data_IF_146600311110
#
_entry.id   IF_146600311110
#
_cell.length_a   1.000
_cell.length_b   1.000
_cell.length_c   1.000
_cell.angle_alpha   90.00
_cell.angle_beta   90.00
_cell.angle_gamma   90.00
#
_symmetry.space_group_name_H-M   'P 1'
#
loop_
_entity.id
_entity.type
_entity.pdbx_description
1 polymer ?
#
# COMPACT_ATOMS: atom_id res chain seq x y z
N UNK A 1 -16.53 -15.63 11.00
CA UNK A 1 -16.51 -14.33 11.05
C UNK A 1 -16.88 -14.08 9.46
N UNK A 2 -17.92 -13.25 8.93
CA UNK A 2 -17.87 -12.35 7.79
C UNK A 2 -18.07 -11.46 8.05
N UNK A 3 -18.08 -10.46 7.19
CA UNK A 3 -17.81 -8.96 7.34
C UNK A 3 -18.16 -8.06 5.83
N UNK A 4 -19.19 -8.06 5.29
CA UNK A 4 -18.93 -7.14 3.85
C UNK A 4 -19.56 -5.95 4.15
N UNK A 5 -19.23 -4.78 3.13
CA UNK A 5 -20.06 -3.91 3.17
C UNK A 5 -20.05 -2.85 1.76
N UNK A 6 -21.02 -2.42 1.12
CA UNK A 6 -20.88 -1.64 -0.09
C UNK A 6 -20.98 -0.15 0.14
N UNK A 7 -20.50 0.44 -0.28
CA UNK A 7 -20.39 2.09 -0.25
C UNK A 7 -19.90 2.79 -1.02
N UNK A 8 -20.49 4.03 -1.00
CA UNK A 8 -20.65 5.08 -2.01
C UNK A 8 -19.93 6.18 -1.00
N UNK A 9 -18.81 7.02 -1.26
CA UNK A 9 -18.46 7.98 -0.73
C UNK A 9 -18.24 9.41 -1.13
N UNK A 10 -18.29 10.76 -1.20
CA UNK A 10 -18.60 11.78 -2.22
C UNK A 10 -17.76 13.19 -1.24
N UNK A 11 -16.14 13.64 -1.72
CA UNK A 11 -15.84 14.70 -1.13
C UNK A 11 -16.36 15.52 -1.86
N UNK A 12 -16.96 16.65 -1.52
CA UNK A 12 -16.69 18.24 -2.17
C UNK A 12 -15.76 19.11 -1.34
N UNK A 13 -15.41 19.84 -2.26
CA UNK A 13 -13.83 21.32 -1.74
C UNK A 13 -12.56 20.17 -1.55
N UNK A 14 -12.31 19.09 -2.18
CA UNK A 14 -11.04 18.44 -2.07
C UNK A 14 -10.04 19.19 -2.14
N UNK A 15 -9.34 19.32 -1.81
CA UNK A 15 -7.68 20.07 -1.67
C UNK A 15 -6.76 19.10 -2.59
N UNK A 16 -6.09 19.67 -3.31
CA UNK A 16 -4.98 18.59 -3.95
C UNK A 16 -3.72 19.80 -4.16
N UNK A 17 -2.54 19.33 -3.66
CA UNK A 17 -0.96 19.87 -3.82
C UNK A 17 -0.65 19.43 -4.80
N UNK A 18 -0.13 20.76 -5.70
CA UNK A 18 1.10 20.59 -6.76
C UNK A 18 1.91 20.82 -6.50
N UNK A 19 3.48 20.67 -7.27
CA UNK A 19 4.29 21.09 -6.80
C UNK A 19 5.09 21.47 -8.31
N UNK A 20 5.01 23.05 -8.23
CA UNK A 20 5.70 23.90 -9.29
C UNK A 20 7.09 23.96 -9.57
N UNK A 21 7.91 23.52 -8.89
CA UNK A 21 9.85 23.44 -9.44
C UNK A 21 10.14 23.90 -7.86
N UNK A 22 9.37 24.86 -7.50
CA UNK A 22 9.94 25.33 -5.92
C UNK A 22 9.34 25.37 -5.44
N UNK A 23 8.38 25.08 -4.89
CA UNK A 23 7.17 25.33 -4.23
C UNK A 23 5.48 24.23 -4.57
N UNK A 24 5.03 24.01 -3.24
CA UNK A 24 3.80 23.46 -3.52
C UNK A 24 2.70 24.67 -3.51
N UNK A 25 1.71 24.43 -4.66
CA UNK A 25 0.14 25.38 -3.97
C UNK A 25 -0.60 24.27 -4.14
N UNK A 26 -1.70 24.97 -2.91
CA UNK A 26 -2.73 24.18 -2.88
C UNK A 26 -3.72 24.83 -4.05
N UNK A 27 -4.79 23.39 -4.69
CA UNK A 27 -5.92 23.77 -5.36
C UNK A 27 -6.72 23.42 -4.85
N UNK A 28 -8.01 24.23 -4.90
CA UNK A 28 -9.33 23.30 -4.43
C UNK A 28 -9.73 21.78 -5.93
N UNK A 29 -9.44 20.72 -5.70
CA UNK A 29 -10.36 19.82 -7.26
C UNK A 29 -12.33 19.95 -6.66
N UNK A 30 -12.78 20.16 -7.45
CA UNK A 30 -14.28 20.74 -7.18
C UNK A 30 -14.95 18.99 -6.45
N UNK A 31 -14.77 17.79 -6.35
CA UNK A 31 -15.48 17.18 -6.52
C UNK A 31 -14.70 15.54 -6.90
N UNK A 32 -14.94 14.61 -5.85
CA UNK A 32 -14.06 13.30 -6.11
C UNK A 32 -15.50 12.24 -5.15
N UNK A 33 -15.64 11.29 -5.74
CA UNK A 33 -15.84 10.20 -5.40
C UNK A 33 -15.43 8.70 -5.34
N UNK A 34 -16.07 7.91 -4.91
CA UNK A 34 -15.58 6.11 -4.72
C UNK A 34 -16.35 5.14 -4.36
N UNK A 35 -17.01 4.73 -5.15
CA UNK A 35 -17.29 3.51 -5.37
C UNK A 35 -16.72 2.02 -4.45
N UNK A 36 -17.13 1.43 -3.44
CA UNK A 36 -16.21 0.12 -3.22
C UNK A 36 -16.99 -1.02 -2.16
N UNK A 37 -16.31 -1.78 -2.41
CA UNK A 37 -16.79 -2.76 -1.37
C UNK A 37 -15.53 -3.48 -0.55
N UNK A 38 -15.73 -3.82 0.52
CA UNK A 38 -14.71 -4.46 1.61
C UNK A 38 -15.52 -5.64 2.42
N UNK A 39 -14.43 -6.75 2.31
CA UNK A 39 -14.78 -8.09 3.03
C UNK A 39 -13.66 -8.11 3.90
N UNK A 40 -14.26 -8.45 4.83
CA UNK A 40 -13.28 -9.47 5.74
C UNK A 40 -13.67 -10.61 6.04
N UNK A 41 -12.81 -11.82 6.40
CA UNK A 41 -13.34 -12.93 6.56
C UNK A 41 -11.94 -13.70 7.50
N UNK A 42 -12.74 -14.12 8.77
CA UNK A 42 -11.83 -15.27 9.51
C UNK A 42 -12.34 -16.38 9.90
N UNK A 43 -11.88 -17.40 9.27
CA UNK A 43 -12.01 -18.62 9.58
C UNK A 43 -11.06 -19.40 10.50
N UNK A 44 -11.37 -20.11 12.06
CA UNK A 44 -10.70 -21.01 12.29
C UNK A 44 -10.87 -22.29 11.75
N UNK A 45 -10.06 -22.57 10.84
CA UNK A 45 -10.11 -23.88 10.07
C UNK A 45 -10.02 -25.14 10.44
N UNK A 46 -8.97 -25.02 11.68
CA UNK A 46 -8.47 -26.22 12.84
C UNK A 46 -8.87 -25.78 13.82
N UNK A 47 -8.47 -26.23 14.55
CA UNK A 47 -8.16 -26.15 16.49
C UNK A 47 -6.38 -25.29 16.24
N UNK A 48 -5.25 -25.66 15.07
CA UNK A 48 -4.39 -24.65 15.67
C UNK A 48 -4.39 -23.50 14.40
N UNK A 49 -5.31 -23.85 13.42
CA UNK A 49 -4.90 -23.34 12.21
C UNK A 49 -5.98 -21.94 11.93
N UNK A 50 -5.65 -20.81 12.20
CA UNK A 50 -6.43 -19.40 11.75
C UNK A 50 -6.35 -18.55 10.25
N UNK A 51 -7.09 -18.96 9.45
CA UNK A 51 -7.07 -18.21 8.40
C UNK A 51 -7.53 -16.38 8.44
N UNK A 52 -7.22 -15.36 7.79
CA UNK A 52 -7.68 -14.04 7.82
C UNK A 52 -7.44 -13.31 6.16
N UNK A 53 -9.04 -13.27 5.93
CA UNK A 53 -8.47 -12.42 4.51
C UNK A 53 -9.21 -11.41 4.34
N UNK A 54 -8.88 -9.84 3.98
CA UNK A 54 -9.12 -8.59 4.20
C UNK A 54 -8.90 -8.21 2.70
N UNK A 55 -10.45 -7.89 2.28
CA UNK A 55 -10.30 -7.44 0.62
C UNK A 55 -11.30 -5.87 0.60
N UNK A 56 -10.07 -5.04 -0.14
CA UNK A 56 -11.15 -3.51 -0.56
C UNK A 56 -10.93 -3.52 -1.76
N UNK A 57 -12.12 -3.26 -2.69
CA UNK A 57 -12.03 -3.03 -3.69
C UNK A 57 -12.86 -1.22 -4.41
N UNK A 58 -12.39 -0.81 -5.22
CA UNK A 58 -12.48 0.72 -4.95
C UNK A 58 -12.39 1.07 -6.52
N UNK A 59 -13.27 1.73 -6.57
CA UNK A 59 -13.88 2.80 -8.16
C UNK A 59 -13.77 3.99 -7.68
N UNK A 60 -12.36 4.81 -7.74
CA UNK A 60 -12.04 6.30 -6.70
C UNK A 60 -12.32 6.84 -8.43
N UNK A 61 -12.62 8.34 -8.71
CA UNK A 61 -12.79 9.16 -9.91
C UNK A 61 -12.77 10.31 -8.99
N UNK A 62 -12.30 11.50 -10.13
CA UNK A 62 -12.42 13.11 -9.80
C UNK A 62 -13.88 13.20 -10.58
N UNK A 63 -14.97 13.68 -9.71
CA UNK A 63 -16.05 14.13 -10.79
C UNK A 63 -16.40 15.04 -11.16
N UNK A 64 -14.68 16.52 -10.64
CA UNK A 64 -14.74 17.61 -11.52
C UNK A 64 -13.41 17.66 -10.53
N UNK A 65 -12.59 18.03 -11.85
CA UNK A 65 -11.10 18.52 -11.26
C UNK A 65 -10.53 19.50 -12.52
N UNK A 66 -11.20 20.35 -12.51
CA UNK A 66 -10.43 21.31 -13.58
C UNK A 66 -9.96 22.39 -13.76
N UNK A 67 -9.38 22.62 -11.85
CA UNK A 67 -8.47 23.37 -11.38
C UNK A 67 -7.10 23.14 -11.04
N UNK A 68 -6.78 21.18 -11.96
CA UNK A 68 -5.53 20.69 -11.83
C UNK A 68 -4.00 21.27 -12.08
N UNK A 69 -3.09 20.98 -11.96
CA UNK A 69 -1.78 21.16 -12.63
C UNK A 69 -1.11 20.20 -12.74
N UNK A 70 -0.66 20.16 -14.22
CA UNK A 70 0.59 19.46 -14.78
C UNK A 70 1.85 20.01 -15.59
N UNK A 71 2.89 19.37 -14.67
CA UNK A 71 4.04 20.39 -15.11
C UNK A 71 4.21 21.52 -14.87
N UNK A 72 3.57 22.51 -13.81
CA UNK A 72 3.10 23.68 -13.94
C UNK A 72 1.96 24.73 -15.31
N UNK A 73 1.54 23.66 -16.28
CA UNK A 73 0.38 24.10 -16.50
C UNK A 73 -1.36 22.99 -16.02
N UNK A 74 -2.11 24.16 -16.59
CA UNK A 74 -3.62 24.19 -16.12
C UNK A 74 -3.40 22.93 -17.13
N UNK A 75 -4.27 21.85 -16.31
CA UNK A 75 -5.03 20.18 -16.55
C UNK A 75 -6.24 20.53 -15.65
N UNK A 76 -6.67 19.54 -16.67
CA UNK A 76 -8.40 18.73 -15.98
C UNK A 76 -8.18 17.42 -16.44
N UNK A 77 -8.56 16.88 -14.48
CA UNK A 77 -8.45 15.53 -13.92
C UNK A 77 -9.53 15.05 -14.08
N UNK A 78 -10.78 15.93 -14.39
CA UNK A 78 -12.18 15.38 -14.47
C UNK A 78 -12.03 14.31 -15.34
N UNK A 79 -12.87 12.88 -14.68
CA UNK A 79 -13.07 11.92 -15.04
C UNK A 79 -11.35 10.32 -14.53
N UNK A 80 -10.95 11.11 -14.32
CA UNK A 80 -9.82 10.46 -14.15
C UNK A 80 -9.26 9.96 -12.47
N UNK A 81 -8.67 8.61 -12.51
CA UNK A 81 -8.87 7.66 -11.14
C UNK A 81 -7.66 8.65 -10.13
N UNK A 82 -7.73 9.02 -9.26
CA UNK A 82 -6.84 9.77 -8.31
C UNK A 82 -5.35 9.00 -7.99
N UNK A 83 -4.58 9.47 -8.54
CA UNK A 83 -3.31 8.99 -7.87
C UNK A 83 -2.94 8.24 -6.56
N UNK A 84 -2.07 7.26 -6.12
CA UNK A 84 -2.46 6.71 -4.90
C UNK A 84 -3.46 5.75 -4.30
N UNK A 85 -4.88 6.02 -4.61
CA UNK A 85 -5.20 5.31 -4.38
C UNK A 85 -5.20 3.79 -5.09
N UNK A 86 -4.81 2.88 -4.49
CA UNK A 86 -5.26 1.01 -5.07
C UNK A 86 -6.62 1.10 -5.30
N UNK A 87 -7.04 0.54 -6.53
CA UNK A 87 -8.23 -0.11 -6.48
C UNK A 87 -8.83 -1.28 -6.12
N UNK A 88 -7.42 -1.76 -5.88
CA UNK A 88 -7.77 -3.18 -4.99
C UNK A 88 -6.82 -3.66 -3.98
N UNK A 89 -7.21 -3.82 -2.69
CA UNK A 89 -6.20 -4.16 -1.19
C UNK A 89 -6.51 -5.10 -1.13
N UNK A 90 -5.53 -6.14 -1.04
CA UNK A 90 -6.04 -7.74 -0.25
C UNK A 90 -5.11 -7.99 0.71
N UNK A 91 -5.33 -8.33 2.04
CA UNK A 91 -4.26 -8.81 2.61
C UNK A 91 -4.64 -10.40 3.09
N UNK A 92 -3.86 -11.49 3.20
CA UNK A 92 -4.16 -12.90 4.02
C UNK A 92 -3.02 -13.03 5.04
N UNK A 93 -3.49 -13.37 6.06
CA UNK A 93 -2.90 -14.15 7.12
C UNK A 93 -3.27 -15.53 8.09
N UNK A 94 -2.05 -16.57 7.28
CA UNK A 94 -2.38 -17.40 8.09
C UNK A 94 -1.50 -17.46 9.69
N UNK A 95 -2.43 -17.92 10.63
CA UNK A 95 -1.30 -18.46 11.90
C UNK A 95 -1.76 -20.06 11.97
N UNK A 96 -0.49 -20.45 12.80
CA UNK A 96 -0.51 -22.06 12.78
C UNK A 96 -0.05 -22.16 14.12
N UNK A 97 -0.73 -22.52 15.22
CA UNK A 97 -0.32 -22.97 16.85
C UNK A 97 0.29 -24.13 16.89
N UNK A 98 1.17 -24.58 17.93
CA UNK A 98 1.24 -26.35 17.81
C UNK A 98 2.48 -26.14 18.92
N UNK A 99 2.39 -27.26 19.60
CA UNK A 99 2.74 -27.84 20.66
C UNK A 99 4.36 -28.81 20.49
N UNK A 100 5.64 -27.95 20.75
CA UNK A 100 6.88 -28.59 20.94
C UNK A 100 7.11 -28.90 22.17
N UNK A 101 7.05 -30.43 22.29
CA UNK A 101 7.27 -30.71 24.14
C UNK A 101 6.46 -29.75 24.70
N UNK A 102 6.83 -28.99 25.60
CA UNK A 102 6.36 -28.12 26.69
C UNK A 102 6.22 -26.62 26.03
N UNK A 103 6.72 -26.66 25.07
CA UNK A 103 6.72 -24.89 24.14
C UNK A 103 5.73 -24.61 23.44
N UNK A 104 5.07 -24.03 23.77
CA UNK A 104 4.08 -23.50 22.84
C UNK A 104 4.69 -22.68 21.78
N UNK A 105 4.60 -23.06 20.39
CA UNK A 105 4.85 -22.70 19.21
C UNK A 105 3.67 -21.69 18.29
N UNK A 106 4.05 -21.25 17.42
CA UNK A 106 3.51 -20.65 16.29
C UNK A 106 4.28 -20.64 15.26
N UNK A 107 3.88 -20.37 13.90
CA UNK A 107 4.00 -19.93 12.39
C UNK A 107 3.20 -18.98 12.13
N UNK A 108 3.45 -18.03 11.37
CA UNK A 108 2.60 -16.81 11.09
C UNK A 108 3.28 -16.51 9.45
N UNK A 109 2.50 -16.28 8.62
CA UNK A 109 2.95 -15.92 7.43
C UNK A 109 1.27 -14.88 6.63
N UNK A 110 1.78 -13.81 6.37
CA UNK A 110 0.97 -12.71 5.91
C UNK A 110 1.35 -12.34 4.30
N UNK A 111 0.47 -12.20 3.57
CA UNK A 111 0.66 -11.88 2.42
C UNK A 111 0.15 -10.24 1.91
N UNK A 112 0.39 -9.67 1.42
CA UNK A 112 -0.32 -8.28 1.01
C UNK A 112 -0.02 -8.22 -0.66
N UNK A 113 -1.26 -7.96 -1.44
CA UNK A 113 -1.12 -7.32 -2.58
C UNK A 113 -1.58 -5.78 -2.63
N UNK A 114 -1.36 -4.93 -3.18
CA UNK A 114 -2.04 -3.51 -3.80
C UNK A 114 -1.52 -3.31 -5.01
N UNK A 115 -2.72 -3.22 -5.98
CA UNK A 115 -2.98 -3.36 -7.69
C UNK A 115 -1.83 -2.23 -7.64
N UNK A 116 -1.60 -1.60 -9.11
CA UNK A 116 -0.66 -0.75 -9.72
C UNK A 116 -1.37 0.38 -9.32
N UNK A 117 -0.85 2.01 -8.73
CA UNK A 117 -0.84 3.26 -8.89
C UNK A 117 0.11 3.73 -9.57
N UNK A 118 -0.76 5.00 -10.18
CA UNK A 118 0.54 6.13 -9.98
C UNK A 118 0.75 7.18 -9.10
N UNK A 119 2.15 6.91 -8.70
CA UNK A 119 2.53 7.51 -7.13
C UNK A 119 2.96 8.95 -7.42
N UNK A 120 2.94 9.29 -8.29
CA UNK A 120 2.78 11.29 -8.37
C UNK A 120 1.92 11.57 -9.53
N UNK A 121 1.27 12.74 -8.86
CA UNK A 121 -0.09 12.75 -9.06
C UNK A 121 -0.11 13.29 -10.92
N UNK A 122 -1.61 13.23 -11.02
CA UNK A 122 -2.08 13.53 -12.37
C UNK A 122 -2.67 12.34 -13.24
N UNK A 123 -2.41 11.04 -12.28
CA UNK A 123 -3.64 10.38 -13.05
C UNK A 123 -3.22 9.58 -14.13
N UNK A 124 -4.00 9.03 -14.83
CA UNK A 124 -3.73 8.36 -16.40
C UNK A 124 -2.82 9.68 -17.43
N UNK A 125 -3.14 10.48 -16.84
CA UNK A 125 -1.89 11.80 -17.89
C UNK A 125 -0.50 11.64 -17.38
N UNK A 126 -0.08 11.01 -16.66
CA UNK A 126 1.20 11.25 -15.84
C UNK A 126 2.33 11.44 -16.63
N UNK A 127 2.75 12.77 -16.90
CA UNK A 127 3.88 12.99 -17.50
C UNK A 127 4.51 12.28 -18.30
N UNK A 128 4.64 12.72 -19.72
CA UNK A 128 5.56 12.28 -20.90
C UNK A 128 6.71 12.59 -20.75
N UNK A 129 7.38 11.65 -19.44
CA UNK A 129 8.12 10.84 -18.53
C UNK A 129 8.10 9.90 -19.31
N UNK A 130 8.60 9.04 -20.81
CA UNK A 130 8.90 7.72 -21.66
C UNK A 130 10.07 7.21 -20.39
N UNK A 131 10.90 8.08 -19.86
CA UNK A 131 12.09 7.12 -19.30
C UNK A 131 12.08 6.71 -18.05
N UNK A 132 10.95 7.04 -17.30
CA UNK A 132 10.35 6.42 -15.90
C UNK A 132 8.92 5.27 -15.90
N UNK A 133 8.08 5.74 -17.47
CA UNK A 133 7.56 3.99 -17.94
C UNK A 133 8.76 2.95 -18.05
N UNK A 134 10.21 3.37 -18.81
CA UNK A 134 10.74 2.63 -19.07
C UNK A 134 11.45 1.48 -18.31
N UNK A 135 11.42 2.50 -17.17
CA UNK A 135 12.42 1.72 -15.87
C UNK A 135 11.50 1.38 -15.24
N UNK A 136 9.63 1.11 -14.99
CA UNK A 136 8.90 0.59 -14.70
C UNK A 136 8.81 1.20 -13.00
N UNK A 137 9.16 3.12 -12.49
CA UNK A 137 9.20 3.70 -11.72
C UNK A 137 7.72 4.27 -11.58
N UNK A 138 7.08 4.75 -12.79
CA UNK A 138 5.49 5.51 -12.97
C UNK A 138 5.00 5.01 -11.47
N UNK A 139 4.54 3.34 -12.00
CA UNK A 139 3.36 3.11 -10.73
C UNK A 139 4.29 2.22 -9.59
N UNK A 140 3.47 2.02 -9.19
CA UNK A 140 3.43 0.94 -7.53
C UNK A 140 3.06 0.02 -7.26
N UNK A 141 2.59 -0.70 -7.66
CA UNK A 141 2.24 -2.02 -7.21
C UNK A 141 2.74 -2.69 -6.20
N UNK A 142 2.00 -3.50 -5.32
CA UNK A 142 2.97 -4.24 -4.36
C UNK A 142 2.51 -5.76 -3.72
N UNK A 143 3.42 -6.83 -3.64
CA UNK A 143 2.88 -8.20 -3.76
C UNK A 143 4.08 -8.47 -2.70
N UNK A 144 3.95 -8.40 -1.66
CA UNK A 144 4.63 -8.54 -0.31
C UNK A 144 4.64 -9.86 0.35
N UNK A 145 5.16 -10.74 0.67
CA UNK A 145 5.20 -11.87 1.78
C UNK A 145 5.67 -11.67 3.55
N UNK A 146 5.25 -11.73 4.00
CA UNK A 146 6.22 -11.51 5.69
C UNK A 146 5.78 -13.02 6.35
N UNK A 147 6.73 -13.61 7.08
CA UNK A 147 6.34 -14.57 7.79
C UNK A 147 7.46 -14.23 9.20
N UNK A 148 6.66 -15.50 10.46
CA UNK A 148 7.19 -15.33 11.61
C UNK A 148 7.21 -16.51 12.54
N UNK A 149 8.09 -17.09 12.92
CA UNK A 149 8.07 -18.13 13.72
C UNK A 149 8.76 -17.62 15.14
N UNK A 150 7.47 -17.92 16.27
CA UNK A 150 7.97 -18.54 17.74
C UNK A 150 7.63 -19.28 18.41
N UNK A 151 8.27 -19.38 19.75
CA UNK A 151 8.19 -20.51 20.78
C UNK A 151 8.65 -19.62 21.81
N UNK A 152 7.36 -20.74 23.04
CA UNK A 152 7.14 -19.74 24.12
C UNK A 152 7.55 -20.94 25.43
N UNK A 153 7.84 -20.39 26.13
CA UNK A 153 8.78 -21.93 27.46
C UNK A 153 8.60 -20.89 28.52
N UNK A 154 7.66 -21.42 29.73
CA UNK A 154 7.97 -20.33 31.31
C UNK A 154 8.12 -18.85 30.63
N UNK A 155 8.96 -18.46 31.03
CA UNK A 155 8.91 -16.64 31.47
C UNK A 155 9.80 -16.32 29.78
N UNK A 156 10.67 -17.45 28.85
CA UNK A 156 10.74 -17.29 27.68
C UNK A 156 10.19 -17.20 26.41
N UNK A 157 10.71 -15.96 25.50
CA UNK A 157 10.01 -16.09 24.13
C UNK A 157 10.81 -15.82 23.38
N UNK A 158 11.17 -16.65 22.24
CA UNK A 158 11.88 -16.46 21.29
C UNK A 158 10.71 -16.76 20.05
N UNK A 159 11.17 -15.03 19.05
CA UNK A 159 10.30 -14.96 17.71
C UNK A 159 11.51 -14.40 16.78
N UNK A 160 11.62 -15.15 15.62
CA UNK A 160 12.03 -15.02 14.35
C UNK A 160 10.94 -14.74 13.46
N UNK A 161 11.68 -14.15 12.49
CA UNK A 161 10.82 -12.79 11.59
C UNK A 161 11.39 -12.69 10.35
N UNK A 162 11.13 -12.60 9.22
CA UNK A 162 11.32 -12.05 7.91
C UNK A 162 10.04 -11.52 7.31
N UNK A 163 10.54 -10.21 6.77
CA UNK A 163 9.72 -8.78 5.91
C UNK A 163 10.79 -8.78 4.49
N UNK A 164 9.42 -8.85 3.64
CA UNK A 164 9.21 -8.82 2.47
C UNK A 164 10.39 -10.15 1.74
N UNK A 165 9.60 -11.00 1.86
CA UNK A 165 10.15 -12.24 1.37
C UNK A 165 10.75 -12.40 -0.19
N UNK A 166 9.89 -11.68 -0.48
CA UNK A 166 9.50 -11.45 -2.38
C UNK A 166 10.59 -11.42 -2.80
N UNK A 167 11.07 -10.13 -1.74
CA UNK A 167 12.38 -8.69 -2.00
C UNK A 167 11.40 -8.08 -3.10
N UNK A 168 10.47 -8.00 -2.93
CA UNK A 168 9.59 -6.86 -4.26
C UNK A 168 10.27 -5.35 -3.67
N UNK A 169 10.22 -4.78 -4.93
CA UNK A 169 10.90 -3.12 -4.76
C UNK A 169 10.29 -2.43 -5.76
N UNK A 170 9.94 -1.01 -5.03
CA UNK A 170 9.18 -0.41 -5.45
C UNK A 170 9.24 1.16 -5.02
N UNK A 171 9.04 2.10 -5.70
CA UNK A 171 9.18 3.44 -5.35
C UNK A 171 7.49 3.60 -4.33
N UNK A 172 8.10 4.27 -2.68
CA UNK A 172 7.14 4.90 -2.26
C UNK A 172 6.35 6.57 -2.85
N UNK A 173 7.39 6.94 -3.37
CA UNK A 173 7.18 8.06 -4.01
C UNK A 173 8.77 8.71 -4.84
N UNK A 174 7.91 9.27 -5.70
CA UNK A 174 9.68 10.10 -6.73
C UNK A 174 9.08 11.66 -7.12
N UNK A 175 10.00 12.43 -7.03
CA UNK A 175 9.93 13.42 -7.99
C UNK A 175 10.94 14.29 -8.66
N UNK A 176 11.07 15.32 -9.38
CA UNK A 176 12.34 15.32 -10.23
C UNK A 176 13.05 16.22 -8.96
N UNK A 177 14.17 16.12 -9.07
CA UNK A 177 15.12 16.87 -8.39
C UNK A 177 15.44 18.55 -8.79
N UNK A 178 15.30 19.04 -7.13
CA UNK A 178 15.11 20.76 -7.73
C UNK A 178 16.58 21.10 -7.89
N UNK A 179 16.74 21.80 -8.80
CA UNK A 179 18.08 22.34 -9.37
C UNK A 179 18.77 21.75 -10.69
N UNK A 180 18.35 20.35 -10.71
CA UNK A 180 19.32 19.30 -11.47
C UNK A 180 18.36 18.57 -12.42
N UNK A 181 18.00 19.37 -13.53
CA UNK A 181 17.96 18.89 -15.01
C UNK A 181 17.77 17.78 -14.95
N UNK A 182 16.32 16.70 -15.78
CA UNK A 182 16.53 15.65 -15.82
C UNK A 182 16.89 14.68 -14.61
N UNK A 183 16.98 14.90 -13.36
CA UNK A 183 17.35 14.01 -12.37
C UNK A 183 16.19 13.95 -11.82
N UNK A 184 16.03 12.30 -10.65
CA UNK A 184 15.22 12.32 -10.14
C UNK A 184 15.40 11.75 -8.90
N UNK A 185 14.62 11.90 -8.20
CA UNK A 185 14.18 11.62 -6.24
C UNK A 185 13.86 10.89 -6.18
N UNK A 186 14.23 9.46 -5.77
CA UNK A 186 13.11 8.12 -5.00
C UNK A 186 13.15 7.78 -4.21
N UNK A 187 12.40 7.41 -3.46
CA UNK A 187 12.18 6.57 -1.51
C UNK A 187 11.82 5.38 -1.97
N UNK A 188 12.76 4.46 -2.24
CA UNK A 188 12.09 3.00 -2.15
C UNK A 188 11.80 2.19 -1.01
N UNK A 189 10.83 1.34 -1.20
CA UNK A 189 10.48 0.70 -0.04
C UNK A 189 11.62 0.00 0.57
N UNK A 190 11.22 -0.71 2.19
CA UNK A 190 12.35 -1.54 2.33
C UNK A 190 12.24 -2.43 1.86
N UNK A 191 13.68 -3.11 2.18
CA UNK A 191 14.41 -3.93 1.09
C UNK A 191 13.53 -5.25 2.02
N UNK A 192 14.12 -6.35 1.89
CA UNK A 192 13.94 -7.67 2.49
C UNK A 192 14.84 -7.43 4.22
N UNK A 193 14.31 -8.18 5.35
CA UNK A 193 14.87 -7.98 6.15
C UNK A 193 14.74 -9.51 7.11
N UNK A 194 15.44 -9.67 8.02
CA UNK A 194 15.15 -10.83 8.82
C UNK A 194 15.47 -10.45 10.53
N UNK A 195 15.09 -10.63 11.20
CA UNK A 195 15.30 -10.77 12.41
C UNK A 195 15.25 -11.76 13.63
N UNK A 196 15.98 -11.72 14.97
CA UNK A 196 15.71 -12.58 16.00
C UNK A 196 15.13 -11.63 17.18
N UNK A 197 14.43 -12.12 18.25
CA UNK A 197 14.01 -11.35 19.39
C UNK A 197 14.31 -12.57 20.54
N UNK A 198 15.07 -12.19 21.39
CA UNK A 198 14.59 -13.21 23.04
C UNK A 198 14.18 -12.39 23.77
N UNK A 199 12.82 -12.75 24.28
CA UNK A 199 12.29 -11.97 25.53
C UNK A 199 12.42 -12.53 26.80
N UNK A 200 12.76 -12.49 27.99
CA UNK A 200 12.50 -12.67 29.48
C UNK A 200 11.32 -11.87 30.30
N UNK A 201 10.33 -12.77 31.09
CA UNK A 201 9.47 -11.53 31.79
C UNK A 201 9.90 -12.28 32.87
N UNK A 202 10.39 -11.16 33.89
CA UNK A 202 10.96 -11.44 35.47
C UNK A 202 9.43 -11.39 36.47
#
# INVERSE_FOLDING_TARGET
TLNAAIFEQSIEGFQSNAFLGTGFVLTNAGKQSTKGIEVDLTVRATEALTLAVSGTFLDPIYDDFTGAQLNGQPADFTGLTPAGIHKRSISAVATYNFMLGSMNGFVQADYQYDSAVDINGGGDISLNNLALDERGFRQREVSMVNASFGLTRGNWNLRVWGRNLTDDQWLITWFPAVAQTGSLTGYPNQPRTYGASLRYKF
#
